data_IF_447618872590
#
_entry.id   IF_447618872590
#
_cell.length_a   1.000
_cell.length_b   1.000
_cell.length_c   1.000
_cell.angle_alpha   90.00
_cell.angle_beta   90.00
_cell.angle_gamma   90.00
#
_symmetry.space_group_name_H-M   'P 1'
#
loop_
_entity.id
_entity.type
_entity.pdbx_description
1 polymer ?
#
# COMPACT_ATOMS: atom_id res chain seq x y z
N UNK A 1 39.75 58.59 -15.13
CA UNK A 1 40.37 57.05 -14.90
C UNK A 1 40.56 57.16 -13.43
N UNK A 2 40.02 55.80 -13.14
CA UNK A 2 39.19 54.31 -13.56
C UNK A 2 38.48 54.54 -11.93
N UNK A 3 36.98 54.30 -12.45
CA UNK A 3 35.92 53.66 -11.31
C UNK A 3 36.50 52.17 -10.65
N UNK A 4 37.10 52.00 -9.59
CA UNK A 4 37.18 50.73 -8.76
C UNK A 4 35.93 49.73 -8.73
N UNK A 5 35.71 49.09 -9.37
CA UNK A 5 34.29 48.53 -9.21
C UNK A 5 35.05 46.99 -8.17
N UNK A 6 34.25 47.21 -7.05
CA UNK A 6 34.21 45.72 -6.20
C UNK A 6 33.12 44.50 -6.21
N UNK A 7 33.74 43.87 -7.15
CA UNK A 7 32.86 42.39 -7.59
C UNK A 7 32.86 41.47 -6.29
N UNK A 8 31.44 42.08 -5.55
CA UNK A 8 30.95 41.15 -4.54
C UNK A 8 30.34 39.70 -5.20
N UNK A 9 31.42 38.66 -5.19
CA UNK A 9 31.11 37.20 -5.42
C UNK A 9 30.34 36.80 -4.52
N UNK A 10 28.59 36.47 -4.72
CA UNK A 10 27.70 35.64 -4.40
C UNK A 10 28.13 34.27 -4.44
N UNK A 11 28.53 34.23 -3.11
CA UNK A 11 28.37 32.66 -2.81
C UNK A 11 27.42 32.15 -2.45
N UNK A 12 26.46 31.22 -3.83
CA UNK A 12 25.19 30.01 -2.92
C UNK A 12 26.04 28.92 -2.39
N UNK A 13 25.42 29.14 -1.13
CA UNK A 13 24.93 28.16 -0.17
C UNK A 13 24.67 26.81 -0.76
N UNK A 14 25.60 25.85 -0.31
CA UNK A 14 25.64 24.27 -0.84
C UNK A 14 24.31 23.81 -0.42
N UNK A 15 23.08 23.82 -1.46
CA UNK A 15 22.13 22.34 -1.05
C UNK A 15 22.72 21.28 -0.15
N UNK A 16 22.37 21.30 0.72
CA UNK A 16 22.61 19.84 1.27
C UNK A 16 21.56 18.35 1.01
N UNK A 17 22.38 18.09 -0.05
CA UNK A 17 22.01 16.92 -1.14
C UNK A 17 21.98 15.88 0.00
N UNK A 18 20.79 15.41 0.92
CA UNK A 18 20.36 14.60 1.79
C UNK A 18 20.97 13.05 1.02
N UNK A 19 21.69 12.27 1.54
CA UNK A 19 22.63 10.83 0.37
C UNK A 19 20.78 10.12 -0.22
N UNK A 20 20.46 10.21 -1.33
CA UNK A 20 19.55 9.36 -1.53
C UNK A 20 20.10 7.95 -1.11
N UNK A 21 18.46 7.81 -0.10
CA UNK A 21 19.05 6.37 0.46
C UNK A 21 18.59 5.14 -0.18
N UNK A 22 19.81 4.46 0.11
CA UNK A 22 20.38 2.99 -0.57
C UNK A 22 18.68 2.11 -0.72
N UNK A 23 17.77 2.52 0.66
CA UNK A 23 16.97 1.38 0.68
C UNK A 23 15.46 2.35 0.81
N UNK A 24 14.22 1.73 0.57
CA UNK A 24 13.10 2.52 0.87
C UNK A 24 13.39 3.15 2.39
N UNK A 25 12.38 4.03 2.86
CA UNK A 25 12.54 4.32 4.53
C UNK A 25 11.33 3.89 5.08
N UNK A 26 11.87 3.28 5.94
CA UNK A 26 10.84 2.76 7.26
C UNK A 26 10.08 4.03 7.13
N UNK A 27 8.76 2.86 7.55
CA UNK A 27 7.68 3.90 8.17
C UNK A 27 7.67 4.53 9.64
N UNK A 28 7.94 5.87 10.05
CA UNK A 28 8.02 6.45 11.23
C UNK A 28 7.39 6.18 12.38
N UNK A 29 6.38 5.92 12.17
CA UNK A 29 5.17 4.92 13.36
C UNK A 29 4.82 3.70 13.13
N UNK A 30 4.91 2.70 12.40
CA UNK A 30 4.34 1.90 11.56
C UNK A 30 5.45 0.49 11.17
N UNK A 31 7.12 1.00 12.09
CA UNK A 31 7.91 -0.22 12.05
C UNK A 31 7.85 -0.61 13.11
N UNK A 32 7.71 -1.48 14.10
CA UNK A 32 7.76 -1.95 15.47
C UNK A 32 9.26 -3.06 15.11
N UNK A 33 9.71 -3.34 16.58
CA UNK A 33 10.54 -3.82 16.63
C UNK A 33 10.35 -5.22 15.91
N UNK A 34 9.78 -5.59 16.28
CA UNK A 34 9.08 -7.06 15.95
C UNK A 34 8.29 -7.45 14.91
N UNK A 35 8.22 -8.24 14.10
CA UNK A 35 6.85 -8.45 13.09
C UNK A 35 7.65 -8.86 11.81
N UNK A 36 6.25 -8.99 10.76
CA UNK A 36 6.64 -9.00 9.10
C UNK A 36 6.40 -7.63 8.52
N UNK A 37 8.14 -7.50 7.38
CA UNK A 37 8.16 -6.44 6.68
C UNK A 37 7.30 -6.42 5.16
N UNK A 38 6.88 -5.35 5.00
CA UNK A 38 5.96 -4.91 3.75
C UNK A 38 6.81 -3.72 3.00
N UNK A 39 6.66 -3.77 2.14
CA UNK A 39 7.40 -3.17 1.06
C UNK A 39 6.49 -2.90 0.12
N UNK A 40 5.73 -1.99 0.35
CA UNK A 40 4.36 -0.67 0.22
C UNK A 40 4.89 0.13 -1.23
N UNK A 41 4.07 -0.14 -2.49
CA UNK A 41 4.38 0.58 -3.61
C UNK A 41 5.78 1.16 -4.27
N UNK A 42 6.56 0.30 -3.53
CA UNK A 42 8.21 0.44 -3.46
C UNK A 42 8.99 1.75 -3.52
N UNK A 43 8.32 1.96 -2.43
CA UNK A 43 8.93 3.17 -1.99
C UNK A 43 9.00 3.50 -0.02
N UNK A 44 7.85 2.37 0.84
CA UNK A 44 8.02 2.73 2.30
C UNK A 44 7.82 1.29 2.98
N UNK A 45 8.94 0.72 3.50
CA UNK A 45 8.70 -0.07 4.38
C UNK A 45 8.31 -0.16 5.60
N UNK A 46 7.26 -1.19 5.80
CA UNK A 46 6.08 -0.86 7.32
C UNK A 46 6.43 -2.32 7.94
N UNK A 47 6.52 -2.36 9.11
CA UNK A 47 7.38 -3.47 9.91
C UNK A 47 5.85 -3.66 10.89
N UNK A 48 5.41 -4.34 10.93
CA UNK A 48 3.86 -4.77 11.81
C UNK A 48 4.08 -6.15 12.38
N UNK A 49 3.12 -6.40 13.25
CA UNK A 49 3.10 -7.42 13.69
C UNK A 49 2.12 -9.08 12.75
N UNK A 50 2.67 -9.73 12.72
CA UNK A 50 1.81 -11.32 11.60
C UNK A 50 0.63 -11.31 12.17
N UNK A 51 -0.08 -11.52 13.73
CA UNK A 51 -0.85 -12.08 13.88
C UNK A 51 -2.01 -11.64 13.50
N UNK A 52 -2.31 -9.83 13.62
CA UNK A 52 -3.55 -9.67 12.87
C UNK A 52 -4.04 -9.71 11.42
N UNK A 53 -2.65 -9.61 10.17
CA UNK A 53 -3.04 -10.22 9.03
C UNK A 53 -3.43 -12.19 8.88
N UNK A 54 -2.96 -12.54 9.91
CA UNK A 54 -3.68 -14.25 9.62
C UNK A 54 -4.75 -13.89 10.47
N UNK A 55 -5.51 -13.32 11.34
CA UNK A 55 -6.31 -12.95 11.64
C UNK A 55 -7.31 -12.95 10.29
N UNK A 56 -7.08 -11.47 10.29
CA UNK A 56 -7.90 -10.74 9.40
C UNK A 56 -8.16 -11.46 8.21
N UNK A 57 -6.87 -11.90 7.48
CA UNK A 57 -7.06 -12.10 5.81
C UNK A 57 -6.59 -13.44 5.40
N UNK A 58 -7.48 -14.40 4.66
CA UNK A 58 -7.13 -15.50 4.63
C UNK A 58 -5.97 -15.55 3.30
N UNK A 59 -5.72 -14.34 2.75
CA UNK A 59 -4.71 -14.25 1.73
C UNK A 59 -3.48 -14.16 2.56
N UNK A 60 -3.36 -13.62 3.81
CA UNK A 60 -1.74 -13.34 4.50
C UNK A 60 -2.16 -14.64 4.85
N UNK A 61 -3.05 -15.64 5.74
CA UNK A 61 -3.24 -16.70 6.51
C UNK A 61 -2.40 -18.19 5.87
N UNK A 62 -2.41 -17.78 4.12
CA UNK A 62 -2.78 -18.82 3.30
C UNK A 62 -1.07 -18.79 2.83
N UNK A 63 -0.31 -17.47 2.46
CA UNK A 63 0.97 -16.73 2.47
C UNK A 63 2.24 -16.97 3.69
N UNK A 64 1.25 -16.90 4.60
CA UNK A 64 2.28 -17.26 5.99
C UNK A 64 2.29 -18.89 6.40
N UNK A 65 1.41 -19.66 5.60
CA UNK A 65 1.71 -20.82 5.77
C UNK A 65 2.37 -21.93 4.84
N UNK A 66 3.05 -21.51 4.08
CA UNK A 66 3.81 -21.91 2.67
C UNK A 66 4.91 -22.13 3.39
N UNK A 67 5.71 -23.58 2.99
CA UNK A 67 6.36 -24.24 3.67
C UNK A 67 8.03 -23.73 3.02
N UNK A 68 8.64 -23.10 4.14
CA UNK A 68 10.06 -22.75 3.96
C UNK A 68 11.00 -23.59 4.16
N UNK A 69 11.70 -24.05 2.72
CA UNK A 69 12.01 -25.02 2.64
C UNK A 69 13.37 -24.78 3.30
N UNK A 70 14.20 -25.75 4.04
CA UNK A 70 14.91 -25.05 4.84
C UNK A 70 16.41 -25.74 3.90
N UNK A 71 16.27 -26.32 3.24
CA UNK A 71 17.39 -27.34 2.37
C UNK A 71 17.64 -26.45 1.11
N UNK A 72 16.87 -25.25 0.50
CA UNK A 72 16.60 -24.67 -0.47
C UNK A 72 16.88 -22.89 0.12
N UNK A 73 18.66 -22.57 -0.28
CA UNK A 73 18.81 -21.15 0.47
C UNK A 73 18.48 -19.95 -0.48
N UNK A 74 17.53 -20.21 -1.56
CA UNK A 74 16.65 -19.39 -2.50
C UNK A 74 15.21 -19.57 -1.89
N UNK A 75 14.80 -20.34 -1.21
CA UNK A 75 13.76 -20.39 -0.73
C UNK A 75 13.41 -19.78 0.74
N UNK A 76 13.91 -18.21 0.04
CA UNK A 76 13.75 -17.17 1.45
C UNK A 76 12.21 -16.69 2.13
N UNK A 77 12.00 -17.09 3.19
CA UNK A 77 11.01 -16.42 3.83
C UNK A 77 10.85 -14.89 3.53
N UNK A 78 9.93 -14.69 2.73
CA UNK A 78 9.45 -13.51 2.60
C UNK A 78 9.16 -12.63 4.07
N UNK A 79 9.42 -11.25 4.62
CA UNK A 79 9.06 -10.56 5.12
C UNK A 79 9.85 -10.45 6.31
N UNK A 80 10.72 -11.00 6.03
CA UNK A 80 12.02 -11.57 7.21
C UNK A 80 12.88 -10.28 7.76
N UNK A 81 13.20 -9.51 6.66
CA UNK A 81 14.03 -8.35 6.93
C UNK A 81 13.73 -7.22 5.58
N UNK A 82 14.70 -5.81 5.84
CA UNK A 82 14.14 -5.07 4.71
C UNK A 82 14.70 -5.27 3.14
N UNK A 83 15.69 -6.32 3.72
CA UNK A 83 16.43 -7.15 2.38
C UNK A 83 15.22 -8.47 1.55
N UNK A 84 14.37 -8.63 1.88
CA UNK A 84 13.15 -9.55 1.86
C UNK A 84 12.17 -9.27 2.09
N UNK A 85 11.44 -8.27 1.74
CA UNK A 85 9.69 -7.73 2.20
C UNK A 85 8.81 -8.28 1.15
N UNK A 86 8.20 -8.47 1.97
CA UNK A 86 6.59 -9.13 1.46
C UNK A 86 6.30 -7.82 0.03
N UNK A 87 6.65 -7.73 -0.77
CA UNK A 87 6.20 -6.77 -1.78
C UNK A 87 4.33 -6.36 -2.31
N UNK A 88 4.32 -5.12 -2.08
CA UNK A 88 2.82 -4.76 -2.17
C UNK A 88 2.88 -3.47 -2.99
N UNK A 89 2.95 -4.14 -4.45
CA UNK A 89 3.03 -3.01 -5.58
C UNK A 89 1.75 -2.21 -5.82
N UNK A 90 0.86 -3.28 -5.79
CA UNK A 90 -0.68 -2.73 -6.36
C UNK A 90 -1.48 -1.91 -5.25
N UNK A 91 -0.56 -1.47 -3.81
CA UNK A 91 -1.15 -1.01 -2.90
C UNK A 91 -0.54 0.54 -2.60
N UNK A 92 -1.53 1.55 -2.92
CA UNK A 92 -0.65 2.61 -2.39
C UNK A 92 -0.27 2.78 -1.16
N UNK A 93 0.79 3.37 -0.35
CA UNK A 93 1.05 3.44 0.49
C UNK A 93 0.62 4.46 1.51
N UNK A 94 -0.75 4.94 1.22
CA UNK A 94 -1.90 5.56 1.80
C UNK A 94 -3.16 4.64 2.04
N UNK A 95 -2.94 3.42 1.33
CA UNK A 95 -4.21 2.93 1.46
C UNK A 95 -3.36 1.57 2.71
N UNK A 96 -1.82 1.22 2.53
CA UNK A 96 -2.05 0.48 2.97
C UNK A 96 -1.50 1.20 5.04
N UNK A 97 -0.83 2.30 4.77
CA UNK A 97 -1.15 3.03 6.07
C UNK A 97 -2.63 3.24 7.06
N UNK A 98 -3.67 3.52 5.96
CA UNK A 98 -4.94 2.75 6.93
C UNK A 98 -5.10 1.89 7.38
N UNK A 99 -4.51 1.02 6.06
CA UNK A 99 -4.93 -0.26 6.90
C UNK A 99 -4.05 -0.92 7.92
N UNK A 100 -2.84 -0.25 8.65
CA UNK A 100 -2.10 -0.70 9.74
C UNK A 100 -2.19 0.45 10.97
N UNK A 101 -3.04 1.41 10.32
CA UNK A 101 -3.24 2.26 11.32
C UNK A 101 -4.70 1.92 11.88
N UNK A 102 -5.60 1.13 11.22
CA UNK A 102 -6.82 0.33 11.82
C UNK A 102 -6.94 -0.88 12.32
N UNK A 103 -5.87 -1.81 12.17
CA UNK A 103 -5.18 -2.67 12.90
C UNK A 103 -4.35 -2.92 14.09
N UNK A 104 -3.69 -1.32 14.12
CA UNK A 104 -2.51 -1.23 15.05
C UNK A 104 -2.72 0.30 15.54
N UNK A 105 -4.39 0.17 15.89
CA UNK A 105 -4.06 1.82 16.71
C UNK A 105 -3.01 2.58 17.64
N UNK A 106 -2.28 3.22 17.52
CA UNK A 106 -1.41 4.08 18.64
C UNK A 106 -1.79 4.82 19.57
N UNK A 107 -2.97 4.11 19.84
CA UNK A 107 -3.35 5.26 21.47
C UNK A 107 -4.10 4.72 22.47
N UNK A 108 -4.53 4.89 23.00
CA UNK A 108 -5.11 4.32 24.24
C UNK A 108 -6.76 4.15 24.09
N UNK A 109 -7.39 5.17 23.36
CA UNK A 109 -8.33 5.57 22.92
C UNK A 109 -9.57 4.14 21.35
N UNK A 110 -8.90 3.19 22.49
CA UNK A 110 -9.53 1.61 21.32
C UNK A 110 -10.47 1.99 20.61
N UNK A 111 -11.83 2.59 21.59
CA UNK A 111 -13.24 2.37 21.10
C UNK A 111 -13.36 3.20 19.90
N UNK A 112 -12.88 4.58 19.89
CA UNK A 112 -13.22 5.52 19.51
C UNK A 112 -12.21 6.34 18.09
N UNK A 113 -11.15 5.55 18.40
CA UNK A 113 -9.95 5.45 16.97
C UNK A 113 -10.35 6.29 15.97
N UNK A 114 -11.28 5.63 15.32
CA UNK A 114 -11.43 5.66 14.18
C UNK A 114 -12.82 6.56 13.85
N UNK A 115 -13.61 7.25 15.32
CA UNK A 115 -15.23 8.20 15.11
C UNK A 115 -14.69 9.31 14.30
N UNK A 116 -13.52 9.80 14.11
CA UNK A 116 -12.86 11.29 13.47
C UNK A 116 -12.84 10.49 11.54
N UNK A 117 -12.90 9.29 11.42
CA UNK A 117 -12.30 8.89 9.90
C UNK A 117 -13.62 9.61 9.21
N UNK A 118 -13.05 10.00 8.08
CA UNK A 118 -13.69 10.46 6.90
C UNK A 118 -14.22 9.36 5.49
N UNK A 119 -14.86 10.08 4.63
CA UNK A 119 -15.06 9.22 3.56
C UNK A 119 -13.72 8.93 2.74
N UNK A 120 -12.45 9.34 2.99
CA UNK A 120 -11.09 9.06 1.83
C UNK A 120 -10.81 7.96 2.36
N UNK A 121 -10.86 7.56 4.18
CA UNK A 121 -9.80 6.99 4.76
C UNK A 121 -10.78 5.90 4.89
N UNK A 122 -11.93 5.88 5.69
CA UNK A 122 -13.07 4.48 5.03
C UNK A 122 -12.87 3.49 3.50
N UNK A 123 -12.73 4.64 2.51
CA UNK A 123 -12.29 4.37 1.50
C UNK A 123 -11.17 3.68 0.86
N UNK A 124 -10.65 4.07 1.62
CA UNK A 124 -9.24 3.51 1.36
C UNK A 124 -9.04 1.87 2.15
N UNK A 125 -9.57 2.00 3.60
CA UNK A 125 -9.30 0.93 3.75
C UNK A 125 -10.58 0.08 3.59
N UNK A 126 -11.61 -0.04 3.23
CA UNK A 126 -12.43 -0.26 1.62
C UNK A 126 -11.71 -1.36 0.71
N UNK A 127 -11.01 -0.28 0.53
CA UNK A 127 -10.17 -0.91 -1.11
C UNK A 127 -9.37 -1.94 -0.49
N UNK A 128 -8.10 -1.60 0.19
CA UNK A 128 -7.28 -2.66 0.78
C UNK A 128 -7.96 -3.53 1.68
N UNK A 129 -8.39 -3.65 2.29
CA UNK A 129 -9.04 -4.75 2.97
C UNK A 129 -10.04 -5.73 2.20
N UNK A 130 -10.68 -5.34 1.29
CA UNK A 130 -11.32 -6.05 0.01
C UNK A 130 -10.12 -6.79 -0.93
N UNK A 131 -8.83 -6.10 -1.32
CA UNK A 131 -7.93 -6.64 -1.71
C UNK A 131 -7.32 -8.00 -1.38
N UNK A 132 -7.46 -7.87 0.09
CA UNK A 132 -6.58 -8.78 0.85
C UNK A 132 -7.45 -10.00 1.47
N UNK A 133 -8.70 -9.77 1.38
CA UNK A 133 -9.40 -10.22 1.55
C UNK A 133 -10.11 -10.90 2.95
N UNK A 134 -10.16 -9.50 3.79
CA UNK A 134 -10.42 -8.91 4.79
C UNK A 134 -11.87 -8.51 5.38
N UNK A 135 -12.50 -9.81 5.42
CA UNK A 135 -14.31 -9.57 5.33
C UNK A 135 -14.80 -8.45 6.57
N UNK A 136 -13.83 -9.10 7.62
CA UNK A 136 -14.64 -8.43 8.80
C UNK A 136 -14.49 -6.88 8.68
N UNK A 137 -13.45 -6.37 8.16
CA UNK A 137 -13.21 -5.24 7.95
C UNK A 137 -13.53 -4.16 7.05
N UNK A 138 -13.99 -4.94 5.71
CA UNK A 138 -13.94 -4.35 4.29
C UNK A 138 -15.96 -4.10 4.83
N UNK A 139 -16.69 -5.13 5.31
CA UNK A 139 -17.83 -4.99 5.94
C UNK A 139 -18.25 -3.59 6.73
N UNK A 140 -17.24 -3.63 8.02
CA UNK A 140 -17.48 -2.65 8.69
C UNK A 140 -17.43 -1.19 7.90
N UNK A 141 -16.48 -1.16 7.10
CA UNK A 141 -15.86 0.17 6.28
C UNK A 141 -17.27 0.06 5.69
N UNK A 142 -17.94 -0.94 4.74
CA UNK A 142 -18.95 -0.54 3.96
C UNK A 142 -20.55 -0.02 5.18
N UNK A 143 -20.61 -0.23 6.02
CA UNK A 143 -21.29 -0.33 6.98
C UNK A 143 -21.15 1.43 6.94
N UNK A 144 -20.06 1.78 7.62
CA UNK A 144 -19.74 3.32 7.78
C UNK A 144 -19.96 4.26 6.74
N UNK A 145 -19.37 4.10 5.58
CA UNK A 145 -19.72 4.66 4.50
C UNK A 145 -21.09 4.76 4.29
N UNK A 146 -21.88 3.81 4.10
CA UNK A 146 -23.64 3.87 4.14
C UNK A 146 -23.85 4.68 5.39
N UNK A 147 -23.76 4.79 6.54
CA UNK A 147 -24.26 5.51 7.66
C UNK A 147 -24.00 6.87 7.09
N UNK A 148 -22.61 7.13 6.72
CA UNK A 148 -22.32 8.30 6.30
C UNK A 148 -22.58 9.47 5.12
N UNK A 149 -23.67 8.34 4.40
CA UNK A 149 -24.26 9.00 3.30
C UNK A 149 -23.82 9.48 2.16
N UNK A 150 -22.10 8.71 2.03
CA UNK A 150 -20.95 9.21 1.36
C UNK A 150 -21.14 8.36 0.10
N UNK A 151 -21.50 7.33 -0.37
CA UNK A 151 -21.87 6.50 -1.66
C UNK A 151 -21.69 7.53 -2.63
N UNK A 152 -21.24 7.08 -3.32
CA UNK A 152 -21.37 7.54 -4.72
C UNK A 152 -22.70 7.02 -5.38
N UNK A 153 -23.51 8.22 -5.81
CA UNK A 153 -25.09 7.95 -5.94
C UNK A 153 -25.19 7.22 -7.37
N UNK A 154 -24.22 6.47 -7.90
CA UNK A 154 -23.70 5.91 -9.40
C UNK A 154 -22.84 4.62 -9.37
N UNK A 155 -23.26 3.67 -9.55
CA UNK A 155 -22.46 2.33 -10.22
C UNK A 155 -20.67 3.04 -11.26
N UNK A 156 -21.23 4.21 -11.51
CA UNK A 156 -19.67 4.67 -12.13
C UNK A 156 -18.94 4.97 -11.60
N UNK A 157 -19.43 6.08 -10.51
CA UNK A 157 -18.13 6.29 -10.07
C UNK A 157 -17.55 5.69 -8.68
N UNK A 158 -18.66 4.47 -8.64
CA UNK A 158 -17.97 3.35 -7.71
C UNK A 158 -17.59 2.18 -8.28
N UNK A 159 -17.37 2.16 -9.88
CA UNK A 159 -16.41 1.51 -11.04
C UNK A 159 -15.27 1.72 -11.07
N UNK A 160 -15.27 3.37 -10.99
CA UNK A 160 -13.57 4.31 -10.86
C UNK A 160 -13.14 4.16 -9.73
N UNK A 161 -13.69 3.91 -8.42
CA UNK A 161 -12.84 3.62 -7.34
C UNK A 161 -12.48 2.17 -7.04
N UNK A 162 -13.11 1.33 -7.70
CA UNK A 162 -12.69 -0.10 -7.54
C UNK A 162 -11.51 -0.89 -8.73
N UNK A 163 -11.62 -0.04 -9.81
CA UNK A 163 -10.93 -0.22 -10.76
C UNK A 163 -10.03 1.00 -11.24
N UNK A 164 -8.92 1.17 -9.88
CA UNK A 164 -7.27 2.09 -10.10
C UNK A 164 -6.98 0.52 -10.89
N UNK A 165 -7.21 -0.10 -12.03
CA UNK A 165 -6.05 -0.82 -12.72
C UNK A 165 -5.86 0.16 -13.58
N UNK A 166 -4.26 0.70 -13.69
CA UNK A 166 -3.64 1.24 -14.64
C UNK A 166 -3.65 0.38 -15.87
N UNK A 167 -4.20 1.42 -16.76
CA UNK A 167 -4.89 1.11 -18.48
C UNK A 167 -5.62 0.54 -18.84
N UNK A 168 -6.43 0.99 -20.05
CA UNK A 168 -7.41 0.44 -20.80
C UNK A 168 -6.82 -1.41 -21.13
N UNK A 169 -7.62 -1.65 -21.75
CA UNK A 169 -7.52 -3.11 -22.37
C UNK A 169 -6.97 -2.21 -23.93
N UNK A 170 -5.92 -2.37 -24.23
CA UNK A 170 -5.62 -2.23 -25.78
C UNK A 170 -6.42 -3.03 -26.49
N UNK A 171 -7.01 -2.58 -27.71
CA UNK A 171 -7.78 -3.46 -28.74
C UNK A 171 -7.45 -4.19 -29.51
N UNK A 172 -5.70 -4.38 -29.62
CA UNK A 172 -5.17 -5.33 -29.61
C UNK A 172 -5.11 -7.21 -29.18
N UNK A 173 -5.52 -6.87 -27.65
CA UNK A 173 -5.73 -8.02 -27.28
C UNK A 173 -7.52 -9.17 -27.51
N UNK A 174 -8.30 -7.81 -27.60
CA UNK A 174 -9.62 -7.87 -27.91
C UNK A 174 -9.60 -8.82 -29.47
N UNK A 175 -8.66 -8.72 -30.06
CA UNK A 175 -8.91 -9.12 -31.54
C UNK A 175 -8.27 -10.66 -31.94
N UNK A 176 -6.82 -11.36 -31.03
CA UNK A 176 -6.24 -12.60 -31.07
C UNK A 176 -7.48 -13.68 -30.48
N UNK A 177 -8.58 -13.84 -30.00
CA UNK A 177 -9.66 -14.60 -29.56
C UNK A 177 -10.39 -15.63 -30.30
N UNK A 178 -10.46 -15.19 -31.93
CA UNK A 178 -11.43 -15.67 -32.50
C UNK A 178 -11.12 -15.57 -34.09
N UNK A 179 -9.93 -16.55 -33.81
CA UNK A 179 -9.70 -17.42 -35.67
C UNK A 179 -9.73 -18.51 -35.05
N UNK A 180 -10.91 -19.92 -34.35
CA UNK A 180 -11.27 -21.22 -35.29
C UNK A 180 -12.13 -20.88 -35.74
N UNK A 181 -12.68 -20.67 -36.90
CA UNK A 181 -13.63 -21.15 -37.88
C UNK A 181 -12.87 -22.16 -38.79
N UNK A 182 -13.59 -23.22 -38.96
CA UNK A 182 -13.72 -24.04 -40.18
C UNK A 182 -12.77 -24.31 -41.31
N UNK A 183 -12.53 -25.51 -41.65
CA UNK A 183 -12.19 -25.67 -42.93
C UNK A 183 -11.79 -26.85 -43.28
N UNK A 184 -12.20 -28.22 -43.50
CA UNK A 184 -12.07 -29.08 -44.53
C UNK A 184 -12.76 -30.28 -44.09
#
# INVERSE_FOLDING_TARGET
IADTTVSISTQETPKLQLPKARFPPRHPLYYFKDGVVFLVENRRLFKVSRIMFEVESKVFRDLFSLPTSEDDPSSLTEGINDDKPIRLEQVSSADFQCLVEYLYPLTTQYSNFSNDWGYKKWMALLRVSTKFLMDNISTKAIKILDEQKQFPSSLEKFNMVIIMRPEPLNEEEATSGNLVKTGA
#
